data_IF_206506595837
#
_entry.id   IF_206506595837
#
_cell.length_a   1.000
_cell.length_b   1.000
_cell.length_c   1.000
_cell.angle_alpha   90.00
_cell.angle_beta   90.00
_cell.angle_gamma   90.00
#
_symmetry.space_group_name_H-M   'P 1'
#
loop_
_entity.id
_entity.type
_entity.pdbx_description
1 polymer ?
#
# COMPACT_ATOMS: atom_id res chain seq x y z
N UNK A 1 7.46 -2.29 -37.43
CA UNK A 1 7.01 -1.23 -37.52
C UNK A 1 8.57 -0.02 -37.86
N UNK A 2 7.93 0.92 -38.51
CA UNK A 2 9.33 1.92 -39.22
C UNK A 2 8.95 3.03 -39.63
N UNK A 3 9.06 3.98 -39.09
CA UNK A 3 8.53 5.32 -38.87
C UNK A 3 9.66 6.24 -39.48
N UNK A 4 9.62 7.34 -40.64
CA UNK A 4 10.43 8.06 -41.14
C UNK A 4 10.51 9.35 -40.66
N UNK A 5 11.65 9.82 -39.84
CA UNK A 5 11.66 11.15 -38.83
C UNK A 5 12.63 12.04 -39.95
N UNK A 6 11.95 13.12 -40.30
CA UNK A 6 12.95 14.36 -40.53
C UNK A 6 13.37 15.21 -39.95
N UNK A 7 12.69 15.43 -38.34
CA UNK A 7 13.81 16.52 -37.88
C UNK A 7 13.72 15.63 -36.36
N UNK A 8 14.78 16.64 -35.51
CA UNK A 8 14.98 16.25 -33.93
C UNK A 8 13.40 16.51 -33.12
N UNK A 9 13.27 15.13 -32.46
CA UNK A 9 12.22 15.18 -31.67
C UNK A 9 11.78 13.69 -31.21
N UNK A 10 10.83 13.58 -30.47
CA UNK A 10 10.63 12.55 -29.70
C UNK A 10 8.97 11.59 -30.49
N UNK A 11 9.75 10.25 -31.05
CA UNK A 11 8.57 9.76 -31.75
C UNK A 11 8.37 8.53 -30.97
N UNK A 12 6.66 8.25 -30.81
CA UNK A 12 6.62 6.94 -30.01
C UNK A 12 6.41 5.82 -31.30
N UNK A 13 7.08 4.62 -30.59
CA UNK A 13 6.73 3.62 -31.66
C UNK A 13 5.99 2.13 -30.68
N UNK A 14 5.12 1.38 -31.29
CA UNK A 14 4.16 0.37 -30.26
C UNK A 14 3.00 0.60 -31.21
N UNK A 15 2.38 -0.16 -30.20
CA UNK A 15 1.98 -1.36 -29.37
C UNK A 15 3.00 -2.20 -29.35
N UNK A 16 3.80 -2.54 -28.24
CA UNK A 16 4.51 -3.81 -27.81
C UNK A 16 4.04 -4.73 -27.13
N UNK A 17 3.61 -6.21 -27.40
CA UNK A 17 3.21 -7.32 -26.31
C UNK A 17 4.38 -7.30 -25.35
N UNK A 18 4.13 -7.48 -24.29
CA UNK A 18 4.84 -7.97 -23.00
C UNK A 18 5.76 -8.95 -23.38
N UNK A 19 6.82 -8.87 -21.88
CA UNK A 19 8.01 -9.68 -22.66
C UNK A 19 8.74 -10.52 -23.83
N UNK A 20 8.64 -9.20 -24.90
CA UNK A 20 9.36 -8.97 -26.13
C UNK A 20 10.42 -8.22 -25.82
N UNK A 21 11.78 -9.11 -26.26
CA UNK A 21 12.75 -7.81 -26.13
C UNK A 21 12.65 -6.73 -27.66
N UNK A 22 12.59 -5.85 -27.62
CA UNK A 22 12.50 -4.65 -28.46
C UNK A 22 13.32 -4.06 -28.54
N UNK A 23 14.10 -4.26 -30.02
CA UNK A 23 15.40 -3.23 -30.34
C UNK A 23 14.61 -2.22 -31.39
N UNK A 24 15.67 -1.26 -31.30
CA UNK A 24 15.23 0.23 -31.77
C UNK A 24 16.43 0.29 -32.99
N UNK A 25 16.49 0.46 -33.70
CA UNK A 25 17.44 0.88 -35.06
C UNK A 25 17.28 2.40 -35.50
N UNK A 26 17.68 3.12 -35.41
CA UNK A 26 18.10 4.18 -36.14
C UNK A 26 18.96 4.58 -36.82
N UNK A 27 18.57 3.91 -38.49
CA UNK A 27 19.23 4.24 -39.30
C UNK A 27 18.90 5.80 -40.59
N UNK A 28 20.00 6.09 -40.92
CA UNK A 28 20.20 7.00 -42.21
C UNK A 28 19.24 6.80 -43.17
N UNK A 29 18.51 7.68 -43.78
CA UNK A 29 18.06 7.19 -44.89
C UNK A 29 19.02 7.11 -46.91
N UNK A 30 19.82 8.23 -46.44
CA UNK A 30 20.94 8.44 -47.26
C UNK A 30 22.16 7.31 -47.21
N UNK A 31 22.70 6.90 -46.08
CA UNK A 31 23.38 6.35 -46.06
C UNK A 31 23.14 4.88 -44.97
N UNK A 32 22.87 3.69 -45.90
CA UNK A 32 22.78 2.38 -44.87
C UNK A 32 23.69 2.11 -43.85
N UNK A 33 24.67 2.50 -43.84
CA UNK A 33 26.48 1.97 -42.65
C UNK A 33 25.94 3.10 -41.87
N UNK A 34 25.11 4.25 -41.76
CA UNK A 34 25.08 5.13 -40.66
C UNK A 34 23.79 4.44 -39.66
N UNK A 35 23.67 3.74 -38.71
CA UNK A 35 22.89 3.18 -37.81
C UNK A 35 23.30 2.88 -36.63
N UNK A 36 22.42 3.34 -35.84
CA UNK A 36 22.31 2.82 -34.23
C UNK A 36 21.19 2.20 -33.24
N UNK A 37 21.96 1.09 -32.85
CA UNK A 37 20.59 0.01 -32.63
C UNK A 37 20.89 0.03 -30.95
N UNK A 38 19.58 0.26 -29.87
CA UNK A 38 19.43 -0.03 -28.57
C UNK A 38 20.43 -0.75 -28.22
N UNK A 39 20.05 -0.93 -26.98
CA UNK A 39 20.08 -2.13 -26.38
C UNK A 39 18.25 -2.78 -25.88
N UNK A 40 18.80 -4.53 -25.95
CA UNK A 40 17.31 -4.83 -25.91
C UNK A 40 16.88 -4.05 -24.87
N UNK A 41 15.11 -3.38 -25.18
CA UNK A 41 14.55 -2.65 -24.29
C UNK A 41 12.75 -3.82 -24.20
N UNK A 42 12.65 -4.66 -22.77
CA UNK A 42 11.66 -5.57 -22.26
C UNK A 42 11.04 -4.95 -21.35
N UNK A 43 9.86 -4.83 -21.59
CA UNK A 43 8.82 -4.60 -20.61
C UNK A 43 8.25 -5.98 -19.94
N UNK A 44 8.97 -5.92 -18.90
CA UNK A 44 8.18 -7.01 -18.20
C UNK A 44 7.50 -7.39 -17.76
N UNK A 45 6.32 -8.50 -17.69
CA UNK A 45 5.11 -8.34 -17.16
C UNK A 45 4.47 -7.93 -16.13
N UNK A 46 3.24 -6.94 -16.99
CA UNK A 46 2.26 -7.10 -15.96
C UNK A 46 1.21 -7.92 -16.50
N UNK A 47 0.72 -8.87 -15.93
CA UNK A 47 0.03 -10.35 -15.81
C UNK A 47 -1.33 -9.44 -15.57
N UNK A 48 -2.08 -9.08 -15.86
CA UNK A 48 -3.69 -8.94 -15.56
C UNK A 48 -4.01 -10.34 -15.32
N UNK A 49 -4.39 -9.92 -13.91
CA UNK A 49 -5.06 -11.24 -13.08
C UNK A 49 -6.67 -10.92 -13.21
N UNK A 50 -7.31 -12.01 -13.81
CA UNK A 50 -8.83 -11.08 -13.38
C UNK A 50 -9.46 -12.11 -12.13
N UNK A 51 -10.12 -10.96 -11.54
CA UNK A 51 -10.70 -12.25 -10.58
C UNK A 51 -11.28 -12.09 -10.24
N UNK A 52 -12.52 -13.43 -10.46
CA UNK A 52 -13.71 -13.78 -10.64
C UNK A 52 -14.53 -13.46 -9.86
N UNK A 53 -15.49 -12.97 -9.88
CA UNK A 53 -16.53 -12.28 -7.99
C UNK A 53 -16.86 -13.37 -7.95
N UNK A 54 -17.74 -14.43 -8.92
CA UNK A 54 -18.71 -15.37 -8.69
C UNK A 54 -17.90 -16.68 -8.31
N UNK A 55 -16.03 -16.92 -8.62
CA UNK A 55 -15.68 -18.27 -7.98
C UNK A 55 -14.49 -17.90 -6.71
N UNK A 56 -14.43 -16.57 -6.73
CA UNK A 56 -14.13 -15.90 -5.30
C UNK A 56 -12.47 -15.49 -5.32
N UNK A 57 -12.03 -15.38 -4.31
CA UNK A 57 -10.29 -15.11 -3.81
C UNK A 57 -9.45 -15.74 -4.98
N UNK A 58 -8.57 -14.60 -5.40
CA UNK A 58 -7.16 -15.16 -5.91
C UNK A 58 -6.11 -14.72 -4.91
N UNK A 59 -5.01 -16.05 -4.44
CA UNK A 59 -4.07 -16.02 -3.82
C UNK A 59 -2.79 -15.85 -4.38
N UNK A 60 -2.18 -15.10 -4.17
CA UNK A 60 -1.22 -15.11 -5.01
C UNK A 60 0.68 -14.83 -4.13
N UNK A 61 1.51 -15.25 -4.30
CA UNK A 61 2.51 -15.43 -3.29
C UNK A 61 3.86 -15.07 -4.52
N UNK A 62 4.70 -14.01 -4.03
CA UNK A 62 6.21 -13.43 -4.45
C UNK A 62 7.05 -13.28 -3.79
N UNK A 63 8.34 -14.01 -3.93
CA UNK A 63 9.80 -14.01 -3.71
C UNK A 63 10.50 -12.77 -4.66
N UNK A 64 10.71 -11.20 -4.21
CA UNK A 64 11.38 -10.61 -4.75
C UNK A 64 12.62 -10.12 -4.86
N UNK A 65 13.22 -9.96 -5.63
CA UNK A 65 14.67 -10.02 -5.83
C UNK A 65 15.32 -8.76 -5.24
N UNK A 66 16.67 -8.46 -5.29
CA UNK A 66 17.49 -6.84 -5.62
C UNK A 66 17.30 -6.43 -6.94
N UNK A 67 16.93 -5.06 -6.46
CA UNK A 67 16.36 -4.21 -7.64
C UNK A 67 15.44 -3.88 -8.46
N UNK A 68 14.19 -5.02 -7.83
CA UNK A 68 12.70 -5.25 -8.18
C UNK A 68 11.92 -4.34 -8.10
N UNK A 69 11.34 -4.41 -9.59
CA UNK A 69 10.50 -3.08 -9.97
C UNK A 69 9.00 -3.73 -10.30
N UNK A 70 8.91 -5.38 -9.85
CA UNK A 70 8.16 -6.11 -10.63
C UNK A 70 6.59 -5.12 -10.28
N UNK A 71 5.19 -5.22 -10.59
CA UNK A 71 4.10 -5.17 -10.65
C UNK A 71 3.41 -5.83 -11.47
N UNK A 72 2.31 -6.54 -10.12
CA UNK A 72 1.25 -7.39 -10.40
C UNK A 72 -0.36 -6.58 -10.58
N UNK A 73 -0.80 -6.67 -11.59
CA UNK A 73 -2.39 -5.99 -11.96
C UNK A 73 -3.62 -7.72 -11.64
N UNK A 74 -4.19 -6.65 -11.02
CA UNK A 74 -5.45 -7.42 -10.51
C UNK A 74 -6.70 -6.76 -10.97
N UNK A 75 -7.78 -7.34 -11.57
CA UNK A 75 -9.24 -6.36 -12.23
C UNK A 75 -10.06 -7.70 -12.12
N UNK A 76 -11.56 -6.82 -11.78
CA UNK A 76 -12.85 -7.56 -11.33
C UNK A 76 -13.32 -7.64 -12.57
N UNK A 77 -13.86 -9.38 -12.48
CA UNK A 77 -14.62 -9.43 -13.38
C UNK A 77 -16.09 -8.73 -13.41
N UNK A 78 -16.22 -8.07 -12.67
CA UNK A 78 -17.91 -7.45 -12.72
C UNK A 78 -18.16 -6.00 -12.99
N UNK A 79 -16.56 -5.57 -12.58
CA UNK A 79 -16.43 -3.79 -12.28
C UNK A 79 -16.77 -3.59 -10.53
N UNK A 80 -16.49 -4.52 -10.16
CA UNK A 80 -16.66 -4.61 -8.47
C UNK A 80 -15.29 -3.99 -8.00
N UNK A 81 -15.43 -2.84 -6.85
CA UNK A 81 -13.69 -2.53 -6.57
C UNK A 81 -13.38 -4.00 -5.77
N UNK A 82 -12.37 -4.14 -5.89
CA UNK A 82 -10.82 -5.08 -4.78
C UNK A 82 -10.40 -4.94 -3.45
N UNK A 83 -10.38 -5.78 -3.12
CA UNK A 83 -9.87 -5.68 -1.61
C UNK A 83 -8.61 -6.83 -1.67
N UNK A 84 -7.50 -6.46 -1.42
CA UNK A 84 -6.05 -6.80 -1.13
C UNK A 84 -6.15 -6.97 0.38
N UNK A 85 -5.77 -8.30 0.89
CA UNK A 85 -5.06 -8.44 2.02
C UNK A 85 -3.63 -9.05 1.76
N UNK A 86 -2.55 -8.45 2.84
CA UNK A 86 -1.32 -9.00 2.68
C UNK A 86 -1.48 -10.50 3.82
N UNK A 87 -1.16 -11.54 3.52
CA UNK A 87 -1.72 -12.92 4.58
C UNK A 87 -0.47 -12.84 5.32
N UNK A 88 0.84 -12.95 4.32
CA UNK A 88 1.91 -12.99 4.93
C UNK A 88 3.25 -12.02 4.57
N UNK A 89 4.24 -11.59 4.55
CA UNK A 89 5.37 -11.62 4.25
C UNK A 89 6.50 -10.36 4.75
N UNK A 90 7.37 -10.77 4.67
CA UNK A 90 8.76 -9.73 5.30
C UNK A 90 9.30 -9.15 4.18
N UNK A 91 9.68 -7.68 4.57
CA UNK A 91 10.38 -6.89 3.55
C UNK A 91 11.60 -6.42 4.34
N UNK A 92 12.76 -5.70 3.30
CA UNK A 92 13.82 -5.39 4.03
C UNK A 92 13.29 -3.77 4.86
N UNK A 93 13.30 -3.68 5.98
CA UNK A 93 12.81 -2.22 6.87
C UNK A 93 13.68 -1.24 6.41
N UNK A 94 13.09 0.22 6.15
CA UNK A 94 14.29 1.12 5.31
C UNK A 94 14.78 1.29 4.57
N UNK A 95 14.22 0.06 3.58
CA UNK A 95 15.31 -0.12 1.91
C UNK A 95 14.27 -0.60 0.47
N UNK A 96 13.72 -1.85 1.58
CA UNK A 96 12.50 -1.84 0.42
C UNK A 96 11.28 -1.51 0.55
N UNK A 97 10.64 -1.64 -0.31
CA UNK A 97 8.75 -0.61 0.19
C UNK A 97 7.80 -1.99 -1.01
N UNK A 98 6.73 -1.86 -0.44
CA UNK A 98 5.63 -2.05 -1.87
C UNK A 98 4.70 -1.23 -1.64
N UNK A 99 4.48 -0.81 -3.17
CA UNK A 99 3.46 0.01 -3.36
C UNK A 99 1.94 -0.39 -3.70
N UNK A 100 0.80 -0.06 -2.79
CA UNK A 100 -0.12 -0.42 -3.65
C UNK A 100 -0.89 0.47 -3.90
N UNK A 101 -1.55 0.19 -5.20
CA UNK A 101 -2.11 1.80 -6.41
C UNK A 101 -3.56 0.94 -6.67
N UNK A 102 -4.53 2.54 -7.04
CA UNK A 102 -6.06 2.23 -7.28
C UNK A 102 -6.02 1.81 -8.72
N UNK A 103 -7.32 2.29 -9.37
CA UNK A 103 -7.80 2.16 -10.75
C UNK A 103 -7.37 3.22 -11.44
N UNK A 104 -7.57 4.06 -10.62
CA UNK A 104 -6.81 5.64 -10.86
C UNK A 104 -5.11 5.61 -10.80
N UNK A 105 -4.31 4.94 -10.12
CA UNK A 105 -3.01 5.55 -9.66
C UNK A 105 -2.66 6.19 -8.44
N UNK A 106 -4.27 6.08 -8.08
CA UNK A 106 -3.85 6.83 -6.21
C UNK A 106 -3.06 6.10 -5.29
N UNK A 107 -2.22 6.60 -4.81
CA UNK A 107 -1.36 5.47 -3.81
C UNK A 107 -2.22 5.14 -2.62
N UNK A 108 -2.39 3.45 -2.30
CA UNK A 108 -3.52 3.29 -1.10
C UNK A 108 -2.57 3.16 0.00
N UNK A 109 -1.46 2.45 -0.56
CA UNK A 109 -0.50 2.21 0.86
C UNK A 109 0.95 2.32 -0.10
N UNK A 110 2.28 2.70 0.45
CA UNK A 110 3.67 2.97 0.14
C UNK A 110 4.64 2.83 1.36
N UNK A 111 5.18 1.65 1.04
CA UNK A 111 6.27 1.93 2.41
C UNK A 111 6.59 0.07 2.76
N UNK A 112 7.27 -0.03 3.89
CA UNK A 112 7.85 -1.28 4.26
C UNK A 112 6.88 -1.74 5.50
N UNK A 113 6.24 -1.24 6.18
CA UNK A 113 5.24 -0.96 7.56
C UNK A 113 6.15 -1.70 8.30
N UNK A 114 7.50 -1.39 8.93
CA UNK A 114 8.81 -1.66 10.07
C UNK A 114 9.46 -3.24 9.29
N UNK A 115 9.01 -3.70 8.12
CA UNK A 115 9.39 -4.42 7.42
C UNK A 115 8.39 -6.03 7.69
N UNK A 116 7.04 -6.12 8.51
CA UNK A 116 6.05 -6.70 8.42
C UNK A 116 4.98 -5.68 8.11
N UNK A 117 4.65 -6.79 6.68
CA UNK A 117 3.22 -6.55 6.10
C UNK A 117 2.50 -7.25 6.38
N UNK A 118 2.46 -8.43 7.18
CA UNK A 118 0.98 -8.54 7.58
C UNK A 118 -0.08 -8.64 8.04
N UNK A 119 -1.00 -9.16 6.95
CA UNK A 119 -2.57 -8.22 7.78
C UNK A 119 -2.63 -6.61 7.02
N UNK A 120 -2.07 -6.04 6.42
CA UNK A 120 -2.42 -4.82 5.80
C UNK A 120 -3.76 -5.40 4.99
N UNK A 121 -4.39 -4.67 4.93
CA UNK A 121 -5.03 -4.22 3.75
C UNK A 121 -6.24 -3.29 2.91
N UNK A 122 -6.30 -3.29 2.17
CA UNK A 122 -6.33 -2.00 1.08
C UNK A 122 -7.87 -2.20 0.42
N UNK A 123 -8.85 -1.34 -0.04
CA UNK A 123 -9.86 -1.44 -1.36
C UNK A 123 -9.59 -0.64 -2.12
N UNK A 124 -9.70 -1.31 -3.23
CA UNK A 124 -9.56 0.10 -4.71
C UNK A 124 -10.65 0.81 -4.53
N UNK A 125 -10.98 1.79 -5.19
CA UNK A 125 -12.08 2.97 -5.85
C UNK A 125 -12.66 2.33 -7.00
N UNK A 126 -12.08 1.59 -7.83
CA UNK A 126 -12.92 1.25 -9.04
C UNK A 126 -12.28 -0.51 -8.90
N UNK A 127 -12.21 -1.29 -10.47
CA UNK A 127 -12.18 -2.75 -10.36
C UNK A 127 -10.93 -2.88 -10.52
N UNK A 128 -10.00 -2.37 -10.54
CA UNK A 128 -8.68 -2.47 -10.61
C UNK A 128 -7.77 -2.39 -9.10
N UNK A 129 -6.78 -3.10 -9.11
CA UNK A 129 -6.08 -2.70 -8.01
C UNK A 129 -4.21 -3.26 -8.43
N UNK A 130 -3.70 -2.75 -7.85
CA UNK A 130 -1.67 -2.90 -8.42
C UNK A 130 -0.94 -3.43 -7.05
N UNK A 131 -0.74 -4.14 -7.13
CA UNK A 131 0.65 -4.82 -5.82
C UNK A 131 2.04 -4.35 -6.79
N UNK A 132 2.93 -3.46 -6.50
CA UNK A 132 4.19 -2.95 -7.10
C UNK A 132 5.74 -3.46 -5.87
N UNK A 133 6.35 -4.08 -6.58
CA UNK A 133 8.20 -3.31 -5.85
C UNK A 133 8.88 -2.46 -6.08
N UNK A 134 9.57 -1.82 -5.40
CA UNK A 134 10.71 -1.23 -5.11
C UNK A 134 11.88 -1.63 -4.21
N UNK A 135 12.66 -2.21 -4.55
CA UNK A 135 13.68 -2.72 -3.85
C UNK A 135 15.25 -2.07 -4.54
N UNK A 136 16.32 -2.14 -3.36
CA UNK A 136 17.50 -1.78 -3.65
C UNK A 136 18.49 -3.03 -4.03
N UNK A 137 19.32 -2.83 -4.36
CA UNK A 137 20.73 -3.78 -4.59
C UNK A 137 20.70 -5.10 -3.77
N UNK A 138 20.25 -5.51 -2.76
CA UNK A 138 20.46 -6.35 -1.43
C UNK A 138 19.85 -6.51 -0.87
N UNK A 139 19.72 -7.88 -0.24
CA UNK A 139 19.26 -8.33 0.93
C UNK A 139 17.49 -8.00 0.63
N UNK A 140 17.17 -9.38 -0.28
CA UNK A 140 16.10 -9.55 -0.87
C UNK A 140 15.35 -10.99 -0.34
N UNK A 141 13.82 -11.78 -0.70
CA UNK A 141 13.55 -12.79 -0.70
C UNK A 141 14.22 -13.80 -1.21
N UNK A 142 14.68 -13.77 -2.41
CA UNK A 142 15.90 -14.67 -3.29
C UNK A 142 17.13 -14.71 -2.80
N UNK A 143 18.01 -13.19 -1.89
CA UNK A 143 18.79 -13.60 -2.01
C UNK A 143 19.21 -13.49 -0.14
N UNK A 144 18.37 -13.78 0.69
CA UNK A 144 18.39 -13.71 2.15
C UNK A 144 17.64 -14.89 2.96
N UNK A 145 17.32 -15.84 3.31
CA UNK A 145 17.15 -16.43 4.31
C UNK A 145 15.97 -15.93 5.63
N UNK A 146 16.21 -14.71 5.82
CA UNK A 146 15.19 -14.04 7.07
C UNK A 146 14.42 -13.61 6.11
N UNK A 147 13.86 -13.38 5.02
CA UNK A 147 12.87 -13.20 3.68
C UNK A 147 12.62 -14.15 2.78
N UNK A 148 13.28 -15.34 3.04
CA UNK A 148 13.05 -16.86 2.06
C UNK A 148 11.66 -17.11 1.95
N UNK A 149 10.80 -16.37 2.56
CA UNK A 149 9.13 -16.76 2.60
C UNK A 149 8.37 -16.31 1.68
N UNK A 150 8.89 -14.91 0.96
CA UNK A 150 8.46 -13.87 -0.25
C UNK A 150 7.15 -13.00 0.70
N UNK A 151 6.11 -12.88 -0.04
CA UNK A 151 4.82 -12.11 0.13
C UNK A 151 4.03 -12.49 -0.16
N UNK A 152 2.72 -13.25 0.55
CA UNK A 152 1.72 -13.61 0.29
C UNK A 152 0.51 -12.80 0.12
N UNK A 153 -0.30 -12.58 -0.78
CA UNK A 153 -1.56 -11.76 -0.49
C UNK A 153 -2.90 -12.38 -1.34
N UNK A 154 -3.90 -12.02 -1.05
CA UNK A 154 -5.50 -12.39 -1.80
C UNK A 154 -6.10 -11.25 -2.10
N UNK A 155 -6.39 -11.62 -2.99
CA UNK A 155 -7.42 -10.43 -3.70
C UNK A 155 -9.00 -10.51 -4.26
N UNK A 156 -9.66 -9.67 -3.48
CA UNK A 156 -11.22 -10.14 -3.33
C UNK A 156 -11.68 -9.20 -4.14
N UNK A 157 -13.03 -9.76 -4.66
CA UNK A 157 -13.99 -8.39 -4.95
C UNK A 157 -14.39 -7.98 -3.66
N UNK A 158 -14.63 -6.76 -3.72
CA UNK A 158 -15.56 -6.00 -2.25
C UNK A 158 -16.61 -6.45 -2.26
N UNK A 159 -17.26 -7.38 -1.27
CA UNK A 159 -18.50 -7.45 -1.16
C UNK A 159 -18.84 -6.09 -0.16
N UNK A 160 -18.90 -5.05 0.21
CA UNK A 160 -19.07 -4.13 0.62
C UNK A 160 -17.85 -2.63 0.65
N UNK A 161 -18.36 -1.98 0.80
CA UNK A 161 -17.46 -0.27 0.58
C UNK A 161 -16.76 -0.48 2.03
N UNK A 162 -15.48 -0.08 2.39
CA UNK A 162 -15.07 -0.07 3.61
C UNK A 162 -15.14 1.88 4.27
N UNK A 163 -15.13 1.25 5.60
CA UNK A 163 -15.46 2.55 6.22
C UNK A 163 -13.90 3.39 5.94
N UNK A 164 -13.72 4.66 6.47
CA UNK A 164 -12.85 5.39 6.29
C UNK A 164 -12.43 6.48 7.63
N UNK A 165 -11.28 6.09 8.33
CA UNK A 165 -10.90 7.14 9.45
C UNK A 165 -9.81 7.85 9.34
N UNK A 166 -9.54 8.57 10.25
CA UNK A 166 -7.77 9.58 10.58
C UNK A 166 -7.44 8.89 11.76
N UNK A 167 -6.67 9.26 12.56
CA UNK A 167 -5.49 8.89 13.32
C UNK A 167 -4.99 9.96 14.49
N UNK A 168 -5.47 10.39 15.45
CA UNK A 168 -4.54 11.19 15.74
C UNK A 168 -3.93 11.12 17.27
N UNK A 169 -3.03 11.03 17.64
CA UNK A 169 -2.37 10.39 19.13
C UNK A 169 -2.69 11.95 19.72
N UNK A 170 -3.19 11.57 20.90
CA UNK A 170 -3.43 12.62 22.16
C UNK A 170 -2.70 12.09 23.69
N UNK A 171 -1.55 12.98 23.76
CA UNK A 171 -0.57 12.91 25.20
C UNK A 171 -2.01 13.01 25.82
N UNK A 172 -1.81 12.34 27.03
CA UNK A 172 -2.51 11.76 28.48
C UNK A 172 -1.21 12.23 29.48
N UNK A 173 -0.58 12.79 29.27
CA UNK A 173 0.47 12.87 30.41
C UNK A 173 0.59 13.41 31.79
N UNK A 174 -0.95 14.13 32.13
CA UNK A 174 -1.36 14.39 33.64
C UNK A 174 -1.68 12.99 34.04
N UNK A 175 -2.04 11.95 33.52
CA UNK A 175 -2.38 10.64 34.63
C UNK A 175 -1.42 9.44 34.42
N UNK A 176 -0.29 9.99 33.94
CA UNK A 176 0.72 9.22 33.60
C UNK A 176 1.44 8.77 32.85
N UNK A 177 2.27 8.01 32.52
CA UNK A 177 3.13 7.48 30.91
C UNK A 177 2.28 6.56 29.86
N UNK A 178 1.12 7.34 30.08
CA UNK A 178 0.00 7.01 28.50
C UNK A 178 -0.99 7.76 27.45
N UNK A 179 -0.90 7.94 26.38
CA UNK A 179 -1.71 8.04 25.36
C UNK A 179 -2.72 7.99 25.13
N UNK A 180 -3.45 8.78 24.87
CA UNK A 180 -4.82 8.18 23.90
C UNK A 180 -4.86 8.25 22.01
N UNK A 181 -5.96 7.30 21.27
CA UNK A 181 -5.78 7.83 19.98
C UNK A 181 -7.00 8.10 19.94
N UNK A 182 -7.58 9.32 19.07
CA UNK A 182 -9.04 9.70 18.71
C UNK A 182 -8.47 9.02 17.03
N UNK A 183 -9.34 8.38 16.87
CA UNK A 183 -10.30 7.68 15.56
C UNK A 183 -11.42 8.56 15.00
N UNK A 184 -11.22 9.43 14.40
CA UNK A 184 -12.31 10.26 13.61
C UNK A 184 -12.61 9.52 12.60
N UNK A 185 -13.62 8.90 12.62
CA UNK A 185 -14.05 8.01 11.02
C UNK A 185 -14.81 9.05 10.00
N UNK A 186 -14.35 9.96 9.08
CA UNK A 186 -14.27 10.39 7.91
C UNK A 186 -15.25 9.46 6.86
N UNK A 187 -15.76 8.49 6.78
CA UNK A 187 -16.65 7.91 6.32
C UNK A 187 -17.42 6.32 6.72
N UNK A 188 -18.37 6.02 6.89
CA UNK A 188 -18.97 4.88 7.28
C UNK A 188 -18.78 3.90 6.36
N UNK A 189 -18.59 4.15 4.73
CA UNK A 189 -18.82 2.67 3.74
C UNK A 189 -20.14 3.16 3.52
N UNK A 190 -20.46 1.78 3.97
CA UNK A 190 -21.82 1.27 3.61
C UNK A 190 -22.72 0.79 5.41
N UNK A 191 -21.65 0.77 6.20
CA UNK A 191 -22.11 0.46 7.44
C UNK A 191 -22.97 1.26 7.65
N UNK A 192 -24.05 0.18 8.31
CA UNK A 192 -25.14 1.24 9.70
C UNK A 192 -24.30 1.13 11.19
N UNK A 193 -23.23 0.54 11.18
CA UNK A 193 -22.48 0.85 12.20
C UNK A 193 -21.02 -0.11 12.57
N UNK A 194 -20.29 0.50 12.90
CA UNK A 194 -18.47 0.30 13.38
C UNK A 194 -18.40 -0.32 14.75
N UNK A 195 -17.28 -1.19 14.50
CA UNK A 195 -16.93 -1.84 15.94
C UNK A 195 -15.37 -0.92 15.66
N UNK A 196 -15.12 -0.64 16.63
CA UNK A 196 -13.41 0.21 16.85
C UNK A 196 -12.52 -0.74 17.66
N UNK A 197 -11.96 -1.45 17.62
CA UNK A 197 -11.14 -1.89 18.41
C UNK A 197 -9.53 -2.06 18.46
N UNK A 198 -8.07 -2.39 19.53
CA UNK A 198 -7.03 -2.19 19.44
C UNK A 198 -6.48 -4.07 19.56
N UNK A 199 -4.95 -4.07 19.42
CA UNK A 199 -4.55 -5.06 19.04
C UNK A 199 -4.22 -5.47 20.80
N UNK A 200 -4.17 -4.11 21.54
CA UNK A 200 -3.53 -4.28 22.61
C UNK A 200 -4.99 -5.14 23.75
N UNK A 201 -5.85 -5.52 23.15
CA UNK A 201 -7.05 -6.02 24.12
C UNK A 201 -7.81 -4.99 25.23
N UNK A 202 -7.78 -3.92 25.63
CA UNK A 202 -7.97 -3.00 26.54
C UNK A 202 -9.58 -2.22 26.02
N UNK A 203 -9.66 -2.06 24.63
CA UNK A 203 -10.89 -1.30 24.61
C UNK A 203 -11.50 -1.66 23.18
N UNK A 204 -12.89 -1.66 23.12
CA UNK A 204 -13.68 -1.64 21.95
C UNK A 204 -15.10 -1.26 22.41
N UNK A 205 -15.68 -0.05 20.88
CA UNK A 205 -16.29 1.07 21.07
C UNK A 205 -16.72 0.81 19.90
N UNK A 206 -17.83 1.50 19.74
CA UNK A 206 -19.33 1.68 18.76
C UNK A 206 -19.60 2.46 18.36
N UNK A 207 -20.01 2.96 16.68
CA UNK A 207 -20.21 3.81 16.58
C UNK A 207 -21.24 3.66 15.44
N UNK A 208 -22.24 4.58 15.12
CA UNK A 208 -23.22 4.41 14.34
C UNK A 208 -23.45 5.90 13.25
N UNK A 209 -22.70 6.98 13.43
CA UNK A 209 -22.29 7.90 12.73
C UNK A 209 -20.41 8.04 12.53
N UNK A 210 -20.20 8.51 11.31
CA UNK A 210 -19.14 9.66 11.32
C UNK A 210 -18.85 10.74 12.97
N UNK A 211 -17.22 10.86 12.79
CA UNK A 211 -16.80 11.70 13.99
C UNK A 211 -15.80 10.88 14.63
N UNK A 212 -15.33 11.46 16.14
CA UNK A 212 -14.24 10.95 16.57
C UNK A 212 -14.89 10.31 17.84
N UNK A 213 -13.69 9.17 17.59
CA UNK A 213 -14.34 7.89 18.90
C UNK A 213 -12.66 8.11 19.97
N UNK A 214 -12.71 8.20 20.47
CA UNK A 214 -11.59 8.30 21.64
C UNK A 214 -11.22 6.48 22.22
N UNK A 215 -9.72 6.43 22.00
CA UNK A 215 -9.62 4.42 22.28
C UNK A 215 -8.29 4.88 23.40
N UNK A 216 -8.59 4.29 23.84
CA UNK A 216 -7.13 4.22 25.43
C UNK A 216 -7.77 4.22 26.62
N UNK A 217 -6.52 4.37 27.98
CA UNK A 217 -5.56 4.97 27.22
C UNK A 217 -4.29 3.83 27.34
N UNK A 218 -3.29 3.64 26.82
CA UNK A 218 -1.83 3.03 26.18
C UNK A 218 -0.89 3.81 26.65
N UNK A 219 -0.07 2.35 27.19
CA UNK A 219 1.25 2.94 27.77
C UNK A 219 2.22 3.03 26.80
N UNK A 220 3.26 4.41 27.00
CA UNK A 220 4.47 4.02 25.97
C UNK A 220 4.87 3.08 25.34
N UNK A 221 5.57 3.55 24.28
CA UNK A 221 6.72 2.38 23.67
C UNK A 221 5.71 0.95 23.01
N UNK A 222 4.45 1.29 22.80
CA UNK A 222 3.55 -0.05 22.40
C UNK A 222 3.14 0.72 21.33
N UNK A 223 2.92 -0.37 20.52
CA UNK A 223 2.68 -0.40 19.09
C UNK A 223 1.03 -0.61 19.19
N UNK A 224 0.14 0.05 18.42
CA UNK A 224 -1.17 0.05 19.22
C UNK A 224 -1.48 -0.02 17.34
N UNK A 225 -2.42 -0.85 17.09
CA UNK A 225 -3.11 -1.26 15.68
C UNK A 225 -4.79 -0.81 16.36
N UNK A 226 -4.83 0.28 15.45
CA UNK A 226 -6.69 0.09 15.43
C UNK A 226 -7.14 -0.48 14.37
N UNK A 227 -8.11 -1.26 14.46
CA UNK A 227 -9.02 -1.82 13.65
C UNK A 227 -10.39 -1.48 13.76
N UNK A 228 -10.90 -0.94 12.66
CA UNK A 228 -12.43 -0.42 12.22
C UNK A 228 -12.90 -1.58 11.38
N UNK A 229 -14.26 -1.90 12.12
CA UNK A 229 -14.52 -3.37 11.63
C UNK A 229 -16.42 -2.46 11.39
N UNK A 230 -16.84 -3.27 10.08
CA UNK A 230 -18.42 -3.09 9.53
C UNK A 230 -18.93 -4.37 10.08
N UNK A 231 -19.93 -3.95 10.78
CA UNK A 231 -20.76 -4.85 11.70
C UNK A 231 -21.82 -5.47 11.67
N UNK A 232 -21.84 -5.44 10.01
CA UNK A 232 -22.96 -6.09 8.65
C UNK A 232 -21.98 -6.91 7.86
N UNK A 233 -21.03 -6.72 7.44
CA UNK A 233 -19.74 -7.63 6.63
C UNK A 233 -18.18 -6.93 7.37
N UNK A 234 -18.53 -8.53 7.64
CA UNK A 234 -16.84 -8.54 8.29
C UNK A 234 -15.58 -8.43 7.61
N UNK A 235 -16.14 -8.68 6.02
CA UNK A 235 -14.71 -8.58 5.11
C UNK A 235 -14.60 -6.79 4.88
N UNK A 236 -15.18 -6.21 5.60
CA UNK A 236 -15.14 -4.69 5.39
C UNK A 236 -14.63 -4.14 6.73
N UNK A 237 -12.73 -4.51 6.83
CA UNK A 237 -12.16 -4.09 8.19
C UNK A 237 -11.04 -2.78 7.31
N UNK A 238 -10.47 -2.14 7.89
CA UNK A 238 -9.41 -0.96 7.65
C UNK A 238 -8.88 -1.21 8.96
N UNK A 239 -7.71 -1.59 9.05
CA UNK A 239 -6.30 -1.37 10.45
C UNK A 239 -5.37 0.36 9.86
N UNK A 240 -5.63 0.73 11.29
CA UNK A 240 -4.02 2.04 10.82
C UNK A 240 -2.65 0.84 10.79
N UNK A 241 -1.77 2.20 10.62
CA UNK A 241 -0.25 1.91 11.03
C UNK A 241 0.09 1.65 12.51
N UNK A 242 1.26 1.25 13.12
CA UNK A 242 1.02 1.06 14.36
C UNK A 242 1.80 2.52 14.95
N UNK A 243 0.69 2.96 15.65
CA UNK A 243 0.51 4.04 16.70
C UNK A 243 1.32 3.68 17.59
N UNK A 244 2.11 4.88 18.06
CA UNK A 244 3.22 5.25 19.13
C UNK A 244 3.06 6.17 19.93
N UNK A 245 3.15 6.56 21.22
CA UNK A 245 3.85 7.59 21.55
C UNK A 245 5.53 7.08 22.77
N UNK A 246 6.28 7.67 22.40
CA UNK A 246 7.48 7.23 22.99
C UNK A 246 8.09 8.45 24.43
N UNK A 247 7.03 9.20 24.77
CA UNK A 247 7.13 10.26 25.61
C UNK A 247 6.37 11.48 25.42
N UNK A 248 5.87 12.38 26.72
CA UNK A 248 5.12 13.41 27.27
C UNK A 248 6.19 14.74 25.98
N UNK A 249 5.27 15.07 25.37
CA UNK A 249 5.83 16.67 24.75
C UNK A 249 6.67 17.50 25.76
N UNK A 250 7.74 18.16 25.79
CA UNK A 250 8.17 19.04 26.36
C UNK A 250 7.07 19.91 26.83
N UNK A 251 7.42 20.57 28.49
CA UNK A 251 5.81 21.79 28.52
C UNK A 251 6.61 23.11 27.91
N UNK A 252 7.23 23.24 27.23
CA UNK A 252 7.73 24.26 26.30
C UNK A 252 7.40 23.86 24.82
N UNK A 253 6.92 23.04 24.10
CA UNK A 253 7.02 22.78 23.14
C UNK A 253 5.84 23.55 22.08
N UNK A 254 4.48 23.87 22.98
CA UNK A 254 3.51 24.74 22.43
C UNK A 254 4.53 26.07 22.17
N UNK A 255 4.58 27.01 21.09
CA UNK A 255 4.52 28.07 20.52
C UNK A 255 4.04 29.42 21.65
N UNK A 256 3.28 29.16 22.25
CA UNK A 256 2.34 30.29 23.11
C UNK A 256 2.80 30.30 24.45
N UNK A 257 3.22 28.80 24.69
CA UNK A 257 4.32 29.04 25.84
C UNK A 257 5.42 28.48 26.12
N UNK A 258 6.55 29.28 25.25
CA UNK A 258 7.71 29.02 25.27
C UNK A 258 8.36 29.68 26.21
N UNK A 259 9.16 29.26 27.37
CA UNK A 259 9.88 30.05 28.62
C UNK A 259 10.85 31.05 27.72
N UNK A 260 10.97 31.78 27.92
CA UNK A 260 12.06 33.11 27.33
C UNK A 260 13.67 32.20 28.09
N UNK A 261 14.24 32.04 26.81
CA UNK A 261 15.77 31.54 27.73
C UNK A 261 16.68 32.41 28.29
N UNK A 262 16.34 32.54 30.03
CA UNK A 262 17.54 33.75 30.82
C UNK A 262 18.84 33.29 30.47
#
# INVERSE_FOLDING_TARGET
NSTGVSSAGTIQLGPYANNVDVQITASNDDDANCSSTSSPLTQEYCATTLVDCAAGPVSSSYCYGNGDTTQFEYVSSDGSPLNLTIDSGLIEAGWDIIIVTDTNGDILFQGDNGGDLSGLSYQSSGDTIYVGFQTDGSVSCTSSSAYAGGIDWTVACATCTNPSAEYTVIDDCDNGDQFLIDVNITSMGDANSLTISDNYGSNTEQTSTTGVVQMGPYPFLTDIVITVSNDQDVNCVINSNPIQLFACPPENDNCDEAIEAV
#
